data_IF_172803803794
#
_entry.id   IF_172803803794
#
_cell.length_a   1.000
_cell.length_b   1.000
_cell.length_c   1.000
_cell.angle_alpha   90.00
_cell.angle_beta   90.00
_cell.angle_gamma   90.00
#
_symmetry.space_group_name_H-M   'P 1'
#
loop_
_entity.id
_entity.type
_entity.pdbx_description
1 polymer ?
#
# COMPACT_ATOMS: atom_id res chain seq x y z
N UNK A 1 8.17 -40.68 -2.26
CA UNK A 1 6.66 -39.41 -1.15
C UNK A 1 7.00 -38.76 -0.35
N UNK A 2 7.70 -39.56 1.35
CA UNK A 2 7.81 -38.19 2.10
C UNK A 2 8.88 -37.17 1.74
N UNK A 3 10.23 -37.20 0.87
CA UNK A 3 10.44 -35.84 0.46
C UNK A 3 10.10 -35.65 -0.16
N UNK A 4 9.08 -35.20 -1.07
CA UNK A 4 8.25 -34.34 -1.67
C UNK A 4 6.94 -33.64 -0.87
N UNK A 5 7.00 -34.23 0.11
CA UNK A 5 5.84 -33.54 1.20
C UNK A 5 6.88 -32.69 2.30
N UNK A 6 7.99 -33.18 2.26
CA UNK A 6 8.85 -32.16 3.29
C UNK A 6 8.89 -30.46 2.18
N UNK A 7 9.58 -31.08 1.24
CA UNK A 7 9.79 -30.06 -0.19
C UNK A 7 8.78 -29.22 -0.05
N UNK A 8 7.29 -29.39 -0.42
CA UNK A 8 6.09 -28.88 -0.41
C UNK A 8 6.21 -27.74 0.87
N UNK A 9 6.22 -28.18 2.15
CA UNK A 9 5.48 -27.81 3.20
C UNK A 9 6.93 -26.82 3.93
N UNK A 10 7.90 -26.86 3.41
CA UNK A 10 9.16 -26.02 3.43
C UNK A 10 9.26 -24.78 2.54
N UNK A 11 8.31 -25.43 1.34
CA UNK A 11 8.20 -24.06 -0.40
C UNK A 11 7.48 -23.34 1.26
N UNK A 12 6.07 -23.64 1.19
CA UNK A 12 4.73 -22.77 1.99
C UNK A 12 5.15 -22.29 3.17
N UNK A 13 6.14 -22.71 4.00
CA UNK A 13 6.59 -21.97 5.20
C UNK A 13 7.43 -21.03 4.60
N UNK A 14 8.74 -21.10 3.44
CA UNK A 14 9.08 -19.69 3.08
C UNK A 14 7.87 -18.87 2.66
N UNK A 15 7.47 -19.20 1.94
CA UNK A 15 5.94 -18.33 1.27
C UNK A 15 5.39 -17.21 2.10
N UNK A 16 5.39 -18.03 3.48
CA UNK A 16 4.49 -17.52 4.70
C UNK A 16 5.30 -16.28 5.09
N UNK A 17 6.56 -17.02 5.06
CA UNK A 17 7.53 -15.54 6.78
C UNK A 17 7.62 -14.47 4.90
N UNK A 18 7.54 -14.81 3.74
CA UNK A 18 8.03 -14.04 3.06
C UNK A 18 6.92 -12.49 3.04
N UNK A 19 5.48 -13.14 2.84
CA UNK A 19 4.54 -12.56 3.24
C UNK A 19 4.39 -11.65 4.50
N UNK A 20 4.67 -12.32 5.57
CA UNK A 20 4.43 -11.39 6.76
C UNK A 20 5.63 -10.09 6.72
N UNK A 21 6.77 -10.89 6.02
CA UNK A 21 7.74 -9.81 6.32
C UNK A 21 7.16 -8.62 5.16
N UNK A 22 6.58 -9.06 3.98
CA UNK A 22 5.98 -8.34 3.39
C UNK A 22 4.74 -6.98 3.85
N UNK A 23 3.79 -8.07 4.12
CA UNK A 23 3.07 -6.87 5.18
C UNK A 23 3.73 -6.08 6.04
N UNK A 24 4.68 -6.42 7.07
CA UNK A 24 5.16 -5.44 7.68
C UNK A 24 6.07 -4.36 7.06
N UNK A 25 6.49 -4.50 6.21
CA UNK A 25 6.90 -3.70 5.27
C UNK A 25 6.01 -2.73 4.85
N UNK A 26 4.95 -3.23 4.27
CA UNK A 26 4.02 -2.18 3.69
C UNK A 26 3.22 -1.65 4.22
N UNK A 27 3.01 -1.52 6.02
CA UNK A 27 2.78 -1.11 7.10
C UNK A 27 3.57 0.12 7.13
N UNK A 28 4.51 0.10 7.33
CA UNK A 28 5.88 1.42 7.35
C UNK A 28 5.87 2.02 5.98
N UNK A 29 5.81 2.01 4.85
CA UNK A 29 5.35 2.13 3.44
C UNK A 29 3.78 3.11 3.47
N UNK A 30 2.74 2.72 4.24
CA UNK A 30 1.41 2.97 4.49
C UNK A 30 2.12 4.38 5.28
N UNK A 31 2.62 4.20 6.44
CA UNK A 31 3.03 5.44 7.07
C UNK A 31 3.62 6.39 6.53
N UNK A 32 4.87 6.43 5.88
CA UNK A 32 5.36 7.51 4.61
C UNK A 32 4.98 7.60 3.67
N UNK A 33 3.60 7.52 3.03
CA UNK A 33 2.85 7.70 2.23
C UNK A 33 1.79 8.67 2.88
N UNK A 34 0.71 8.01 3.80
CA UNK A 34 0.31 9.38 4.31
C UNK A 34 0.65 10.64 4.85
N UNK A 35 2.60 10.29 5.43
CA UNK A 35 2.86 11.70 5.76
C UNK A 35 3.05 12.18 4.17
N UNK A 36 3.62 11.65 3.43
CA UNK A 36 4.32 12.49 2.22
C UNK A 36 2.86 13.24 1.76
N UNK A 37 1.87 12.58 1.31
CA UNK A 37 0.53 13.21 1.08
C UNK A 37 -0.40 14.54 2.23
N UNK A 38 0.36 14.38 3.38
CA UNK A 38 -0.24 15.60 4.26
C UNK A 38 1.04 16.42 3.67
N UNK A 39 2.35 16.06 3.84
CA UNK A 39 3.34 17.16 3.41
C UNK A 39 3.53 17.95 1.88
N UNK A 40 2.34 17.03 1.22
CA UNK A 40 1.98 17.65 -0.73
C UNK A 40 0.80 18.54 0.10
N UNK A 41 0.35 18.09 0.46
CA UNK A 41 -0.65 19.16 1.26
C UNK A 41 -0.88 20.60 1.46
N UNK A 42 0.38 20.52 2.47
CA UNK A 42 0.41 21.60 3.14
C UNK A 42 1.69 22.29 2.42
N UNK A 43 2.32 21.55 1.43
CA UNK A 43 2.99 22.84 0.53
C UNK A 43 2.18 23.32 -0.59
N UNK A 44 1.50 22.62 -1.33
CA UNK A 44 0.02 23.06 -1.82
C UNK A 44 -0.60 24.60 -1.49
N UNK A 45 -1.10 24.12 -0.01
CA UNK A 45 -1.64 25.17 0.87
C UNK A 45 -0.46 26.73 0.89
N UNK A 46 0.42 26.48 0.83
CA UNK A 46 1.37 27.84 1.42
C UNK A 46 1.85 28.13 -0.30
N UNK A 47 1.93 27.63 -1.15
CA UNK A 47 1.57 28.46 -2.50
C UNK A 47 0.72 28.28 -2.81
N UNK A 48 -0.37 28.48 -2.39
CA UNK A 48 -1.54 28.84 -2.71
C UNK A 48 -1.78 30.66 -2.04
N UNK A 49 -1.01 30.21 -0.78
CA UNK A 49 -0.65 31.53 0.29
C UNK A 49 0.49 32.76 -0.96
N UNK A 50 1.07 32.13 -0.85
CA UNK A 50 2.61 33.23 -1.85
C UNK A 50 1.82 33.47 -3.31
N UNK A 51 0.82 32.74 -3.98
CA UNK A 51 0.11 33.27 -4.86
C UNK A 51 -0.87 34.72 -4.74
N UNK A 52 -1.60 34.41 -3.66
CA UNK A 52 -2.51 35.30 -3.47
C UNK A 52 -1.73 36.56 -2.96
N UNK A 53 -0.24 36.55 -2.52
CA UNK A 53 0.69 37.97 -2.34
C UNK A 53 1.08 38.27 -3.69
N UNK A 54 1.29 37.57 -4.83
CA UNK A 54 1.99 37.96 -6.14
C UNK A 54 3.10 37.36 -5.81
N UNK A 55 3.70 36.64 -5.32
CA UNK A 55 4.87 35.83 -5.24
C UNK A 55 5.34 34.52 -5.81
N UNK A 56 3.72 33.89 -6.70
CA UNK A 56 4.15 32.65 -7.23
C UNK A 56 3.61 32.81 -8.59
N UNK A 57 3.31 31.87 -8.82
CA UNK A 57 2.54 32.10 -10.24
C UNK A 57 1.33 30.70 -10.36
N UNK A 58 0.37 30.57 -11.59
CA UNK A 58 -0.59 29.73 -11.67
C UNK A 58 -0.04 28.48 -11.83
N UNK A 59 1.02 28.77 -12.88
CA UNK A 59 2.07 27.39 -13.10
C UNK A 59 2.69 26.48 -11.90
N UNK A 60 2.99 27.48 -11.30
CA UNK A 60 3.71 27.01 -10.07
C UNK A 60 3.15 25.82 -8.80
N UNK A 61 1.52 26.66 -9.11
CA UNK A 61 0.37 26.09 -8.01
C UNK A 61 -0.25 24.65 -8.75
N UNK A 62 -0.12 24.47 -10.28
CA UNK A 62 -0.50 23.47 -10.96
C UNK A 62 0.42 22.27 -10.41
N UNK A 63 1.32 22.72 -10.50
CA UNK A 63 2.44 21.35 -10.48
C UNK A 63 2.63 20.99 -9.13
N UNK A 64 2.31 22.00 -7.81
CA UNK A 64 2.05 21.07 -6.32
C UNK A 64 0.88 20.36 -6.44
N UNK A 65 -0.77 20.86 -7.38
CA UNK A 65 -1.90 20.13 -7.79
C UNK A 65 -1.15 18.81 -7.85
N UNK A 66 -0.58 19.05 -8.99
CA UNK A 66 0.12 17.59 -9.47
C UNK A 66 1.13 16.36 -8.60
N UNK A 67 1.66 17.49 -7.63
CA UNK A 67 2.48 16.30 -6.55
C UNK A 67 1.08 16.17 -5.43
N UNK A 68 0.27 16.95 -5.21
CA UNK A 68 -0.92 16.14 -4.22
C UNK A 68 -1.15 14.91 -4.83
N UNK A 69 -2.00 15.35 -6.10
CA UNK A 69 -2.52 13.70 -6.51
C UNK A 69 -1.75 12.82 -7.09
N UNK A 70 -0.71 12.85 -7.29
CA UNK A 70 0.92 11.94 -6.94
C UNK A 70 0.67 10.82 -5.86
N UNK A 71 0.88 12.14 -4.90
CA UNK A 71 1.02 11.50 -3.10
C UNK A 71 0.14 10.18 -2.67
N UNK A 72 -0.91 11.03 -3.80
CA UNK A 72 -2.78 10.09 -3.19
C UNK A 72 -3.04 9.31 -4.08
N UNK A 73 -2.30 8.89 -5.24
CA UNK A 73 -2.31 7.73 -5.93
C UNK A 73 -1.28 6.78 -5.21
N UNK A 74 -0.08 7.31 -4.52
CA UNK A 74 0.36 6.47 -3.90
C UNK A 74 -0.21 5.57 -2.68
N UNK A 75 -0.26 6.41 -2.35
CA UNK A 75 -1.08 6.17 -0.77
C UNK A 75 -2.41 4.95 -1.16
N UNK A 76 -3.14 4.76 -2.30
CA UNK A 76 -4.35 4.42 -2.86
C UNK A 76 -3.46 3.00 -3.32
N UNK A 77 -2.13 3.05 -4.24
CA UNK A 77 -1.61 1.81 -4.27
C UNK A 77 -1.17 1.10 -3.47
N UNK A 78 -0.22 1.50 -2.23
CA UNK A 78 -0.30 1.08 -0.93
C UNK A 78 -1.17 0.64 -0.06
N UNK A 79 -2.44 0.73 -0.26
CA UNK A 79 -3.54 0.00 0.34
C UNK A 79 -4.05 -1.22 -0.79
N UNK A 80 -4.34 -0.95 -1.93
CA UNK A 80 -4.54 -2.44 -2.68
C UNK A 80 -3.68 -3.01 -2.78
N UNK A 81 -1.93 -3.02 -2.47
CA UNK A 81 -0.70 -3.88 -2.09
C UNK A 81 -0.90 -4.43 -1.16
N UNK A 82 -1.25 -4.04 0.41
CA UNK A 82 -1.51 -4.10 1.50
C UNK A 82 -2.97 -5.35 1.27
N UNK A 83 -4.09 -5.05 1.31
CA UNK A 83 -4.75 -5.92 0.76
C UNK A 83 -4.74 -7.11 -0.08
N UNK A 84 -3.60 -6.97 -1.00
CA UNK A 84 -3.27 -8.14 -1.71
C UNK A 84 -2.65 -9.11 -1.06
N UNK A 85 -1.74 -8.72 0.08
CA UNK A 85 -0.67 -9.63 0.65
C UNK A 85 -1.63 -10.39 1.55
N UNK A 86 -2.77 -9.63 2.11
CA UNK A 86 -3.55 -9.79 2.96
C UNK A 86 -4.46 -11.39 2.64
N UNK A 87 -4.92 -11.03 1.40
CA UNK A 87 -5.65 -12.15 0.93
C UNK A 87 -5.22 -13.59 0.37
N UNK A 88 -3.78 -13.00 0.05
CA UNK A 88 -2.69 -14.16 -0.22
C UNK A 88 -2.21 -14.72 1.02
N UNK A 89 -2.21 -14.03 2.32
CA UNK A 89 -2.18 -15.16 3.60
C UNK A 89 -3.10 -16.14 3.93
N UNK A 90 -4.67 -15.40 3.41
CA UNK A 90 -5.71 -15.51 3.79
C UNK A 90 -5.78 -17.03 2.73
N UNK A 91 -5.55 -16.91 1.67
CA UNK A 91 -5.35 -18.22 0.50
C UNK A 91 -4.55 -19.26 0.79
N UNK A 92 -3.16 -18.97 1.95
CA UNK A 92 -2.57 -19.96 2.10
C UNK A 92 -2.76 -20.74 3.87
N UNK A 93 -3.27 -19.64 4.16
CA UNK A 93 -3.80 -20.59 5.49
C UNK A 93 -5.32 -21.68 5.82
N UNK A 94 -5.82 -21.09 4.73
CA UNK A 94 -7.34 -21.58 4.46
C UNK A 94 -8.42 -20.55 4.82
N UNK A 95 -8.47 -19.58 5.56
CA UNK A 95 -9.20 -18.57 6.05
C UNK A 95 -9.69 -18.33 4.97
N UNK A 96 -9.03 -17.92 3.56
CA UNK A 96 -10.52 -17.29 2.29
C UNK A 96 -11.39 -18.26 2.13
N UNK A 97 -11.10 -19.19 2.36
CA UNK A 97 -12.49 -20.55 2.15
C UNK A 97 -13.68 -20.06 3.20
N UNK A 98 -13.06 -19.87 4.46
CA UNK A 98 -13.63 -20.28 5.84
C UNK A 98 -14.54 -19.00 5.49
N UNK A 99 -14.07 -17.73 5.55
CA UNK A 99 -14.25 -16.21 5.55
C UNK A 99 -15.28 -16.09 4.56
N UNK A 100 -15.31 -16.39 3.59
CA UNK A 100 -16.03 -16.16 2.10
C UNK A 100 -17.26 -17.50 1.94
N UNK A 101 -17.19 -18.70 3.04
CA UNK A 101 -18.25 -19.16 2.87
C UNK A 101 -18.29 -20.65 1.47
N UNK A 102 -16.94 -20.27 0.89
CA UNK A 102 -16.96 -20.78 -0.38
C UNK A 102 -16.83 -22.35 -0.65
N UNK A 103 -17.46 -22.61 1.00
CA UNK A 103 -17.17 -24.92 0.97
C UNK A 103 -18.57 -24.95 0.76
N UNK A 104 -19.93 -24.16 0.72
CA UNK A 104 -21.27 -24.38 0.65
C UNK A 104 -21.43 -25.46 -0.85
N UNK A 105 -21.25 -26.75 -0.53
CA UNK A 105 -21.90 -28.17 -1.39
C UNK A 105 -22.99 -28.51 -0.16
#
# INVERSE_FOLDING_TARGET
MSLQIEDRKSQLEVNFQSLIRSLSLIEKEKQTAAAVSKLSKDQLRNEIERFKLGKSTSYQISQYQQDVIEAEQQEIMIRIRQEKIRVEIMALTGEFIEKYELNQK
#
